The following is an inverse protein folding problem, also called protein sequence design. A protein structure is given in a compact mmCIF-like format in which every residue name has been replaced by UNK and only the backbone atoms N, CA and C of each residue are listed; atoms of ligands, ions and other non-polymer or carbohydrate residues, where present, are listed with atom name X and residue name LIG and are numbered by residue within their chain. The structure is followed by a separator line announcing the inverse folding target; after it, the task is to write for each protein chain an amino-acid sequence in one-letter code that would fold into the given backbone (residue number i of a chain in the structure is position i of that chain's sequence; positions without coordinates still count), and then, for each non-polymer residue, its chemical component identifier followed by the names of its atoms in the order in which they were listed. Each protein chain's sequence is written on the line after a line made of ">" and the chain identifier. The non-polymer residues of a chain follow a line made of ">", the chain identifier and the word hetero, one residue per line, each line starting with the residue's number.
data_IF_405960387246
#
_entry.id   IF_405960387246
#
_cell.length_a   1.000
_cell.length_b   1.000
_cell.length_c   1.000
_cell.angle_alpha   90.00
_cell.angle_beta   90.00
_cell.angle_gamma   90.00
#
_symmetry.space_group_name_H-M   'P 1'
#
loop_
_entity.id
_entity.type
_entity.pdbx_description
1 polymer ?
#
# COMPACT_ATOMS: atom_id res chain seq x y z
N UNK A 1 1.33 8.34 16.27
CA UNK A 1 -0.84 9.22 16.09
C UNK A 1 -0.98 9.01 14.53
N UNK A 2 -0.30 10.00 13.80
CA UNK A 2 -1.36 10.28 12.96
C UNK A 2 -0.65 8.79 11.92
N UNK A 3 0.44 8.13 11.71
CA UNK A 3 0.38 6.91 11.10
C UNK A 3 -0.41 5.55 11.62
N UNK A 4 -0.26 5.81 12.73
CA UNK A 4 -1.02 4.61 14.00
C UNK A 4 -2.35 4.94 13.55
N UNK A 5 -2.88 5.75 13.05
CA UNK A 5 -4.72 5.79 12.95
C UNK A 5 -4.97 5.06 11.41
N UNK A 6 -3.65 5.82 10.15
CA UNK A 6 -4.07 4.94 9.08
C UNK A 6 -3.83 3.81 8.78
N UNK A 7 -2.67 3.07 9.62
CA UNK A 7 -2.33 1.80 10.16
C UNK A 7 -3.68 0.59 10.25
N UNK A 8 -4.58 1.20 11.42
CA UNK A 8 -5.70 0.95 11.52
C UNK A 8 -6.90 0.94 10.41
N UNK A 9 -6.87 1.86 10.06
CA UNK A 9 -7.53 2.19 8.61
C UNK A 9 -7.69 1.50 7.53
N UNK A 10 -6.27 1.37 7.48
CA UNK A 10 -5.68 0.55 6.53
C UNK A 10 -6.07 -1.02 6.69
N UNK A 11 -5.82 -1.69 7.98
CA UNK A 11 -6.35 -2.67 8.32
C UNK A 11 -7.42 -3.28 7.98
N UNK A 12 -8.32 -2.42 8.29
CA UNK A 12 -9.99 -2.47 8.28
C UNK A 12 -10.15 -2.58 6.53
N UNK A 13 -9.50 -1.71 5.34
CA UNK A 13 -9.95 -1.39 4.18
C UNK A 13 -9.11 -2.88 3.48
N UNK A 14 -7.98 -3.70 3.80
CA UNK A 14 -7.58 -4.70 3.37
C UNK A 14 -8.45 -5.94 3.81
N UNK A 15 -9.14 -5.83 4.92
CA UNK A 15 -10.17 -6.58 5.44
C UNK A 15 -11.85 -6.70 4.20
N UNK A 16 -11.75 -5.46 4.02
CA UNK A 16 -13.46 -4.96 3.15
C UNK A 16 -13.11 -5.37 2.31
N UNK A 17 -11.50 -4.94 1.26
CA UNK A 17 -11.77 -4.91 0.24
C UNK A 17 -11.04 -5.39 -0.84
N UNK A 18 -9.66 -6.16 0.00
CA UNK A 18 -8.57 -7.30 0.04
C UNK A 18 -7.71 -6.45 -0.29
N UNK A 19 -6.45 -7.37 0.25
CA UNK A 19 -4.84 -6.92 0.25
C UNK A 19 -4.88 -6.20 -0.88
N UNK A 20 -4.42 -6.96 -2.15
CA UNK A 20 -3.86 -6.23 -3.40
C UNK A 20 -4.35 -4.87 -3.45
N UNK A 21 -5.43 -4.66 -4.03
CA UNK A 21 -5.69 -3.48 -4.27
C UNK A 21 -5.55 -2.73 -3.13
N UNK A 22 -5.97 -2.37 -1.69
CA UNK A 22 -4.97 -1.47 -1.24
C UNK A 22 -4.05 -1.15 -1.11
N UNK A 23 -2.88 -2.57 -1.65
CA UNK A 23 -1.56 -2.52 -1.83
C UNK A 23 -1.02 -1.53 -3.29
N UNK A 24 -1.92 -1.39 -3.94
CA UNK A 24 -1.75 -1.09 -4.93
C UNK A 24 -2.11 0.25 -5.19
N UNK A 25 -3.08 1.07 -4.39
CA UNK A 25 -3.29 2.02 -4.29
C UNK A 25 -2.41 2.75 -3.28
N UNK A 26 -2.10 1.93 -2.45
CA UNK A 26 -1.18 2.49 -1.42
C UNK A 26 0.43 3.10 -2.73
N UNK A 27 0.22 1.99 -3.51
CA UNK A 27 2.36 2.25 -4.22
C UNK A 27 2.13 3.57 -5.10
N UNK A 28 0.32 3.57 -6.42
CA UNK A 28 -0.07 4.20 -6.74
C UNK A 28 -0.20 5.84 -6.39
N UNK A 29 -0.93 5.95 -5.13
CA UNK A 29 -0.87 7.10 -4.34
C UNK A 29 0.41 7.77 -3.68
N UNK A 30 1.48 6.93 -3.13
CA UNK A 30 2.62 8.08 -3.17
C UNK A 30 4.08 7.72 -4.58
N UNK A 31 3.27 6.76 -5.72
CA UNK A 31 3.89 6.88 -6.65
C UNK A 31 3.20 8.29 -7.55
N UNK A 32 1.78 8.42 -7.43
CA UNK A 32 1.09 9.90 -8.13
C UNK A 32 2.31 11.29 -6.82
N UNK A 33 1.87 11.45 -5.45
CA UNK A 33 2.71 11.84 -4.81
C UNK A 33 4.18 12.85 -5.27
N UNK A 34 5.45 11.32 -5.37
CA UNK A 34 6.79 12.03 -5.63
C UNK A 34 6.37 12.41 -7.25
N UNK A 35 5.98 11.97 -8.54
CA UNK A 35 5.57 12.68 -9.83
C UNK A 35 5.31 13.88 -9.52
N UNK A 36 4.55 14.34 -8.55
CA UNK A 36 3.90 16.15 -8.26
C UNK A 36 4.97 16.89 -7.77
N UNK A 37 5.83 16.09 -6.56
CA UNK A 37 7.25 17.05 -6.37
C UNK A 37 8.00 17.38 -7.44
N UNK A 38 8.46 15.93 -8.13
CA UNK A 38 9.17 15.99 -9.38
C UNK A 38 8.81 17.31 -10.63
N UNK A 39 8.11 17.65 -10.64
CA UNK A 39 7.13 18.09 -11.45
C UNK A 39 7.05 19.92 -10.81
N UNK A 40 6.87 20.27 -9.98
CA UNK A 40 6.47 20.96 -9.48
C UNK A 40 7.34 21.17 -7.62
N UNK A 41 8.81 21.52 -7.62
CA UNK A 41 9.45 21.11 -6.35
C UNK A 41 9.28 22.80 -5.48
N UNK A 42 9.29 23.71 -6.12
CA UNK A 42 9.03 24.80 -5.48
C UNK A 42 7.55 25.08 -4.98
N UNK A 43 6.52 24.53 -5.73
CA UNK A 43 5.22 24.70 -4.94
C UNK A 43 4.67 24.35 -3.83
N UNK A 44 4.58 24.91 -2.90
CA UNK A 44 4.03 24.61 -1.46
C UNK A 44 2.48 23.74 -1.09
N UNK A 45 1.88 23.71 -2.06
CA UNK A 45 0.68 23.07 -2.49
C UNK A 45 1.15 21.44 -2.71
N UNK A 46 2.16 21.20 -3.52
CA UNK A 46 2.86 19.95 -4.10
C UNK A 46 3.22 18.80 -2.97
N UNK A 47 3.93 19.93 -1.78
CA UNK A 47 4.18 19.13 -0.49
C UNK A 47 3.75 19.30 0.52
N UNK A 48 2.53 19.75 0.24
CA UNK A 48 1.18 19.48 1.62
C UNK A 48 0.76 18.17 1.03
N UNK A 49 0.14 18.58 -0.90
CA UNK A 49 -0.08 17.01 -1.02
C UNK A 49 0.45 15.88 -0.84
N UNK A 50 1.86 15.82 -1.13
CA UNK A 50 2.90 14.59 -0.82
C UNK A 50 3.08 14.51 0.29
N UNK A 51 2.84 14.77 1.38
CA UNK A 51 2.32 14.73 3.08
C UNK A 51 1.57 13.83 3.24
N UNK A 52 0.55 14.17 2.86
CA UNK A 52 -1.03 13.90 3.13
C UNK A 52 -1.12 12.43 2.33
N UNK A 53 -0.69 11.83 0.75
CA UNK A 53 -0.39 10.96 0.13
C UNK A 53 0.29 10.13 1.09
N UNK A 54 1.99 10.34 1.59
CA UNK A 54 3.08 9.88 1.84
C UNK A 54 2.46 8.89 3.41
N UNK A 55 1.47 9.73 3.92
CA UNK A 55 1.38 9.91 5.49
C UNK A 55 0.21 8.47 5.33
N UNK A 56 -0.75 8.66 4.34
CA UNK A 56 -1.61 7.66 4.15
C UNK A 56 -1.54 6.85 3.60
N UNK A 57 -0.95 6.48 2.52
CA UNK A 57 0.08 5.08 1.73
C UNK A 57 0.74 4.60 2.44
N UNK A 58 1.44 5.00 3.77
CA UNK A 58 2.45 4.15 4.86
C UNK A 58 1.76 3.73 5.52
N UNK A 59 0.80 4.02 6.11
CA UNK A 59 -0.64 3.75 6.74
C UNK A 59 -1.03 2.23 5.70
N UNK A 60 -1.46 1.94 5.03
CA UNK A 60 -1.94 1.79 4.48
C UNK A 60 -0.77 -0.05 4.14
N UNK A 61 0.39 0.44 3.93
CA UNK A 61 1.21 -0.49 3.30
C UNK A 61 1.81 -0.95 4.51
N UNK A 62 1.88 -0.33 5.64
CA UNK A 62 2.52 -0.58 7.14
C UNK A 62 1.64 -1.90 7.50
N UNK A 63 -0.16 -1.52 6.77
CA UNK A 63 -0.72 -2.85 7.90
C UNK A 63 -0.54 -3.73 6.81
N UNK A 64 -0.33 -3.63 5.27
CA UNK A 64 -0.51 -4.97 4.74
C UNK A 64 1.08 -5.77 4.71
N UNK A 65 2.44 -4.98 4.74
CA UNK A 65 3.27 -5.25 4.81
C UNK A 65 4.07 -6.14 6.16
N UNK A 66 3.64 -4.96 7.13
CA UNK A 66 4.35 -5.30 8.55
C UNK A 66 3.27 -6.52 9.08
N UNK A 67 2.22 -6.73 9.05
CA UNK A 67 1.19 -7.50 9.97
C UNK A 67 0.54 -8.45 8.78
N UNK A 68 -0.23 -7.95 7.69
CA UNK A 68 -1.60 -8.86 7.11
C UNK A 68 -0.74 -10.00 6.51
N UNK A 69 0.27 -9.69 5.04
CA UNK A 69 0.67 -10.87 4.28
C UNK A 69 1.27 -11.95 4.57
N UNK A 70 2.17 -11.43 6.00
CA UNK A 70 3.41 -12.48 5.97
C UNK A 70 2.98 -13.46 6.91
N UNK A 71 1.56 -13.03 7.77
CA UNK A 71 0.84 -13.90 8.44
C UNK A 71 -0.43 -14.99 7.58
N UNK A 72 -0.69 -13.96 6.64
CA UNK A 72 -1.50 -14.87 5.69
C UNK A 72 -1.08 -15.94 5.31
N UNK A 73 -0.08 -16.13 5.16
CA UNK A 73 1.09 -16.59 3.72
C UNK A 73 1.55 -18.23 4.76
N UNK A 74 1.78 -17.58 6.39
CA UNK A 74 2.74 -18.50 6.92
C UNK A 74 2.35 -19.75 7.15
N UNK A 75 3.09 -21.08 7.39
CA UNK A 75 2.77 -22.22 8.13
C UNK A 75 2.51 -21.94 9.29
N UNK A 76 1.59 -22.86 9.56
CA UNK A 76 1.39 -22.68 11.44
C UNK A 76 2.81 -23.43 11.99
N UNK A 77 3.09 -22.26 12.70
CA UNK A 77 4.44 -22.43 13.58
C UNK A 77 5.48 -22.39 13.01
N UNK A 78 5.54 -21.45 11.99
CA UNK A 78 6.94 -20.97 11.25
C UNK A 78 6.41 -19.77 10.89
N UNK A 79 5.39 -18.91 11.60
CA UNK A 79 5.37 -17.59 11.15
C UNK A 79 5.85 -16.68 11.68
N UNK A 80 6.77 -16.99 12.35
CA UNK A 80 8.18 -15.68 12.94
C UNK A 80 9.15 -15.93 12.09
N UNK A 81 9.53 -17.03 11.14
CA UNK A 81 10.35 -17.05 9.74
C UNK A 81 9.88 -16.22 8.72
N UNK A 82 8.57 -16.25 8.29
CA UNK A 82 7.60 -15.66 7.29
C UNK A 82 8.06 -14.08 7.89
N UNK A 83 7.90 -13.49 9.24
CA UNK A 83 7.90 -12.10 9.66
C UNK A 83 9.05 -11.61 9.09
N UNK A 84 9.90 -12.45 9.59
CA UNK A 84 11.64 -12.18 9.77
C UNK A 84 11.96 -11.89 8.37
N UNK A 85 11.68 -12.77 6.97
CA UNK A 85 12.13 -12.71 5.56
C UNK A 85 11.28 -11.84 5.01
N UNK A 86 9.93 -11.31 5.55
CA UNK A 86 9.28 -10.73 4.97
C UNK A 86 9.44 -8.85 5.53
N UNK A 87 9.84 -8.70 6.24
CA UNK A 87 10.50 -7.74 6.89
C UNK A 87 11.76 -6.69 6.45
N UNK A 88 12.51 -7.55 6.04
CA UNK A 88 13.88 -8.00 5.70
C UNK A 88 14.02 -6.65 4.50
N UNK A 89 13.26 -6.60 4.04
CA UNK A 89 13.29 -5.84 2.43
C UNK A 89 13.59 -4.16 3.38
N UNK A 90 12.58 -3.88 4.32
CA UNK A 90 12.10 -2.97 5.11
C UNK A 90 13.99 -2.39 5.59
N UNK A 91 14.12 -3.11 6.76
CA UNK A 91 15.70 -2.96 7.41
C UNK A 91 16.40 -2.90 6.28
N UNK A 92 16.71 -3.48 4.99
CA UNK A 92 17.64 -3.66 4.11
C UNK A 92 17.06 -1.58 3.25
N UNK A 93 16.25 -1.47 3.45
CA UNK A 93 15.66 -0.17 2.46
C UNK A 93 16.51 1.16 3.81
N UNK A 94 17.21 0.89 4.78
CA UNK A 94 17.90 1.81 5.62
C UNK A 94 18.82 1.80 5.46
N UNK A 95 19.70 0.68 4.90
CA UNK A 95 20.81 0.59 4.58
C UNK A 95 21.46 1.23 3.24
N UNK A 96 20.58 1.10 2.67
CA UNK A 96 20.36 1.43 0.83
C UNK A 96 20.17 2.96 0.80
N UNK A 97 19.50 3.62 1.84
CA UNK A 97 19.55 4.88 2.13
C UNK A 97 20.69 5.59 2.49
N UNK A 98 21.45 4.80 3.21
CA UNK A 98 23.09 5.34 4.08
C UNK A 98 23.97 5.57 2.38
N UNK A 99 23.70 4.26 1.71
CA UNK A 99 24.79 4.30 0.68
C UNK A 99 24.09 5.11 -0.23
N UNK A 100 23.21 5.92 -0.66
CA UNK A 100 22.00 6.76 -1.75
C UNK A 100 22.68 7.67 -1.63
N UNK A 101 22.23 8.09 -0.30
CA UNK A 101 22.56 9.44 0.44
C UNK A 101 23.12 10.62 -0.46
N UNK A 102 24.37 10.01 -0.05
CA UNK A 102 25.51 11.23 -0.62
C UNK A 102 25.40 11.20 -2.22
N UNK A 103 24.88 10.56 -3.14
CA UNK A 103 25.13 10.75 -4.55
C UNK A 103 23.52 11.47 -4.48
N UNK A 104 22.13 11.27 -3.77
CA UNK A 104 21.10 12.03 -4.01
C UNK A 104 21.64 13.43 -3.61
N UNK A 105 22.09 14.18 -2.40
CA UNK A 105 22.78 15.03 -2.70
C UNK A 105 23.53 15.98 -3.25
N UNK A 106 24.73 15.26 -3.76
CA UNK A 106 25.06 16.15 -4.85
C UNK A 106 24.05 15.83 -6.30
N UNK A 107 23.23 15.46 -7.03
CA UNK A 107 22.57 15.23 -7.98
C UNK A 107 21.08 15.78 -7.88
N UNK A 108 20.66 16.43 -6.81
CA UNK A 108 19.43 17.77 -6.42
C UNK A 108 18.48 16.87 -6.33
N UNK A 109 17.40 17.06 -5.48
CA UNK A 109 16.08 16.47 -5.15
C UNK A 109 15.62 15.77 -6.02
N UNK A 110 15.31 16.49 -7.39
CA UNK A 110 14.04 16.56 -8.73
C UNK A 110 14.27 15.20 -9.24
N UNK A 111 15.62 14.86 -9.37
CA UNK A 111 16.06 13.20 -9.60
C UNK A 111 15.58 12.46 -9.05
N UNK A 112 16.20 12.51 -7.41
CA UNK A 112 15.29 11.63 -6.58
C UNK A 112 14.04 11.50 -6.76
N UNK A 113 13.47 12.06 -6.42
CA UNK A 113 11.58 11.99 -6.89
C UNK A 113 11.43 10.90 -7.74
N UNK A 114 12.01 12.42 -9.34
CA UNK A 114 11.50 11.48 -10.48
C UNK A 114 11.63 9.68 -10.07
N UNK A 115 12.90 9.01 -10.32
CA UNK A 115 13.39 8.20 -9.68
C UNK A 115 12.14 7.71 -8.88
N UNK A 116 11.98 7.64 -7.95
CA UNK A 116 11.11 7.36 -6.41
C UNK A 116 9.78 7.00 -7.27
N UNK A 117 9.39 7.71 -8.09
CA UNK A 117 8.15 7.61 -8.53
C UNK A 117 8.21 6.85 -9.70
N UNK A 118 9.25 6.44 -10.29
CA UNK A 118 9.35 5.62 -11.37
C UNK A 118 9.11 4.35 -11.01
N UNK A 119 9.73 3.57 -9.91
CA UNK A 119 10.52 2.41 -8.80
C UNK A 119 8.83 2.16 -8.53
N UNK A 120 7.97 3.34 -8.00
CA UNK A 120 6.79 3.05 -7.11
C UNK A 120 5.84 2.78 -7.91
N UNK A 121 5.47 3.35 -9.79
CA UNK A 121 4.90 2.83 -10.11
C UNK A 121 5.27 1.09 -10.82
N UNK A 122 6.73 1.02 -10.96
CA UNK A 122 7.12 -0.19 -11.22
C UNK A 122 6.60 -1.25 -10.65
N UNK A 123 7.05 -1.00 -9.31
CA UNK A 123 6.37 -2.11 -8.06
C UNK A 123 4.33 -2.71 -8.33
N UNK A 124 3.95 -1.71 -9.20
CA UNK A 124 2.89 -1.83 -9.16
C UNK A 124 2.43 -3.45 -10.04
N UNK A 125 3.09 -3.50 -10.98
CA UNK A 125 3.32 -4.18 -12.12
C UNK A 125 3.09 -5.93 -11.51
N UNK A 126 4.19 -6.24 -10.47
CA UNK A 126 4.52 -7.66 -10.33
C UNK A 126 3.18 -7.87 -9.42
N UNK A 127 2.90 -6.52 -8.46
CA UNK A 127 1.32 -6.92 -7.19
C UNK A 127 0.13 -7.58 -8.32
N UNK A 128 0.13 -6.19 -9.37
CA UNK A 128 -1.10 -7.28 -10.39
C UNK A 128 -0.86 -8.47 -10.91
N UNK A 129 0.05 -9.46 -10.99
CA UNK A 129 0.56 -10.39 -11.44
C UNK A 129 0.16 -11.64 -10.35
N UNK A 130 0.57 -10.68 -9.19
CA UNK A 130 0.89 -11.91 -7.78
C UNK A 130 -1.17 -12.04 -7.74
N UNK A 131 -1.47 -12.94 -6.87
CA UNK A 131 -2.19 -13.61 -6.20
C UNK A 131 -2.74 -12.93 -4.55
N UNK A 132 -4.00 -12.86 -4.83
CA UNK A 132 -4.83 -12.34 -3.69
C UNK A 132 -4.66 -13.29 -2.50
N UNK A 133 -4.38 -12.63 -1.62
CA UNK A 133 -3.83 -13.51 -0.18
C UNK A 133 -4.96 -13.84 0.61
N UNK A 134 -6.07 -13.37 0.41
CA UNK A 134 -7.15 -13.89 0.97
C UNK A 134 -8.32 -14.72 0.45
N UNK A 135 -8.14 -16.08 0.90
CA UNK A 135 -9.13 -17.12 0.74
C UNK A 135 -10.25 -16.63 -0.47
N UNK A 136 -10.38 -16.92 -1.62
CA UNK A 136 -11.44 -16.95 -2.67
C UNK A 136 -12.56 -17.33 -2.48
N UNK A 137 -12.83 -17.98 -1.47
CA UNK A 137 -14.00 -18.75 -1.29
C UNK A 137 -14.74 -17.83 -0.18
N UNK A 138 -13.49 -17.07 0.90
CA UNK A 138 -14.29 -15.81 1.88
C UNK A 138 -14.81 -14.82 1.03
N UNK A 139 -14.30 -14.08 -0.01
CA UNK A 139 -14.32 -13.05 -0.91
C UNK A 139 -15.86 -13.39 -2.04
N UNK A 140 -15.97 -14.67 -2.59
CA UNK A 140 -16.69 -14.78 -3.27
C UNK A 140 -18.04 -14.79 -2.43
N UNK A 141 -17.88 -15.78 -0.89
CA UNK A 141 -19.20 -15.82 -0.23
C UNK A 141 -19.76 -14.45 -0.10
N UNK A 142 -18.92 -13.18 -0.05
CA UNK A 142 -18.98 -12.03 0.81
C UNK A 142 -19.53 -11.09 -0.51
N UNK A 143 -19.13 -11.71 -1.53
CA UNK A 143 -19.72 -10.76 -2.88
C UNK A 143 -21.54 -11.46 -2.98
N UNK A 144 -21.39 -12.69 -2.88
CA UNK A 144 -22.86 -13.05 -2.85
C UNK A 144 -23.84 -12.58 -2.50
N UNK A 145 -23.44 -12.49 -0.79
CA UNK A 145 -24.15 -11.55 0.25
C UNK A 145 -24.60 -10.66 0.12
N UNK A 146 -23.45 -9.32 -0.15
CA UNK A 146 -23.74 -8.17 -0.93
C UNK A 146 -24.83 -7.90 -1.86
N UNK A 147 -24.88 -9.08 -3.25
CA UNK A 147 -25.77 -9.22 -4.20
C UNK A 147 -27.09 -9.47 -3.69
N UNK A 148 -27.20 -10.37 -2.88
CA UNK A 148 -28.69 -10.76 -2.27
C UNK A 148 -29.14 -9.56 -1.29
N UNK A 149 -28.72 -9.04 -0.70
CA UNK A 149 -29.10 -7.47 -0.32
C UNK A 149 -29.27 -6.59 -1.23
N UNK A 150 -28.72 -6.43 -2.16
CA UNK A 150 -28.86 -5.62 -2.98
C UNK A 150 -30.15 -5.82 -4.00
N UNK A 151 -30.18 -7.05 -4.44
CA UNK A 151 -31.57 -7.63 -4.48
C UNK A 151 -32.94 -7.45 -4.04
N UNK A 152 -32.47 -7.71 -2.30
CA UNK A 152 -33.84 -7.42 -1.41
C UNK A 152 -34.24 -6.04 -1.30
N UNK A 153 -33.29 -5.39 -1.05
CA UNK A 153 -33.49 -3.49 -0.70
C UNK A 153 -34.18 -2.91 -2.39
N UNK A 154 -33.82 -3.92 -3.60
CA UNK A 154 -34.61 -3.61 -4.54
C UNK A 154 -35.92 -3.69 -4.41
N UNK A 155 -36.53 -5.00 -4.22
CA UNK A 155 -37.49 -6.01 -4.12
C UNK A 155 -38.62 -4.77 -3.03
N UNK A 156 -37.92 -4.35 -1.81
CA UNK A 156 -38.59 -3.45 -1.00
C UNK A 156 -38.80 -1.98 -1.69
N UNK A 157 -38.06 -1.78 -2.60
CA UNK A 157 -38.75 -0.51 -3.38
C UNK A 157 -39.55 -0.22 -4.47
N UNK A 158 -39.81 -1.53 -4.73
CA UNK A 158 -40.53 -1.64 -6.16
C UNK A 158 -42.17 -2.65 -5.44
N UNK A 159 -42.16 -2.50 -4.21
CA UNK A 159 -43.15 -2.82 -3.33
C UNK A 159 -44.07 -1.63 -3.36
#
# INVERSE_FOLDING_TARGET
>A
LFLSIFTFVGGLLSDTVGRKPVVISGFSAIGIAYAMISVFPEALLAWYFFFICDGLAWGLLLATFVALIWGDISLTGQEEKYYFVGNLPLFLSTILQLLIFPYVESNGGTIAFSLAAFFLFLAVIPILFAEETLPEKKLKAKRLRRYVKKAKKMKERYK
#
